data_IF_670059302559
#
_entry.id   IF_670059302559
#
_cell.length_a   1.000
_cell.length_b   1.000
_cell.length_c   1.000
_cell.angle_alpha   90.00
_cell.angle_beta   90.00
_cell.angle_gamma   90.00
#
_symmetry.space_group_name_H-M   'P 1'
#
loop_
_entity.id
_entity.type
_entity.pdbx_description
1 polymer ?
#
# COMPACT_ATOMS: atom_id res chain seq x y z
N UNK A 1 18.73 -7.19 -15.32
CA UNK A 1 17.48 -6.52 -14.04
C UNK A 1 17.27 -5.07 -14.79
N UNK A 2 17.10 -4.48 -15.59
CA UNK A 2 16.82 -2.73 -16.12
C UNK A 2 15.97 -1.99 -14.81
N UNK A 3 16.84 -1.66 -14.03
CA UNK A 3 15.67 -0.88 -13.53
C UNK A 3 15.94 0.76 -13.75
N UNK A 4 14.55 1.16 -14.23
CA UNK A 4 14.50 2.44 -14.58
C UNK A 4 13.95 3.80 -13.35
N UNK A 5 14.75 4.62 -13.34
CA UNK A 5 14.98 5.86 -12.48
C UNK A 5 13.94 6.99 -13.19
N UNK A 6 13.16 7.47 -12.02
CA UNK A 6 12.17 8.25 -12.69
C UNK A 6 11.98 9.87 -11.76
N UNK A 7 12.51 10.72 -12.11
CA UNK A 7 13.03 11.66 -10.84
C UNK A 7 11.61 13.00 -11.54
N UNK A 8 10.60 12.88 -10.60
CA UNK A 8 9.61 14.27 -10.77
C UNK A 8 8.82 13.92 -11.87
N UNK A 9 8.14 12.75 -11.68
CA UNK A 9 7.59 11.81 -13.16
C UNK A 9 6.20 12.85 -13.69
N UNK A 10 6.26 13.09 -15.10
CA UNK A 10 5.18 13.30 -15.67
C UNK A 10 3.88 12.85 -15.20
N UNK A 11 2.55 13.61 -15.78
CA UNK A 11 1.71 12.79 -15.65
C UNK A 11 1.14 11.50 -16.37
N UNK A 12 1.98 11.11 -17.80
CA UNK A 12 2.38 10.58 -18.14
C UNK A 12 3.13 9.01 -17.55
N UNK A 13 4.65 9.49 -16.90
CA UNK A 13 5.22 8.64 -16.39
C UNK A 13 4.48 8.36 -15.17
N UNK A 14 3.40 9.32 -14.50
CA UNK A 14 2.54 8.24 -13.21
C UNK A 14 1.31 7.03 -13.35
N UNK A 15 1.09 7.46 -14.80
CA UNK A 15 0.18 6.34 -15.46
C UNK A 15 0.89 5.24 -15.61
N UNK A 16 2.34 5.54 -16.53
CA UNK A 16 2.93 4.34 -16.75
C UNK A 16 3.52 3.56 -15.79
N UNK A 17 3.51 4.06 -14.59
CA UNK A 17 3.80 3.25 -13.07
C UNK A 17 2.53 2.94 -12.52
N UNK A 18 1.92 3.36 -12.42
CA UNK A 18 0.03 2.99 -11.65
C UNK A 18 0.32 1.29 -12.96
N UNK A 19 0.10 1.46 -14.17
CA UNK A 19 0.08 0.35 -14.88
C UNK A 19 1.09 -1.14 -14.63
N UNK A 20 2.37 -0.46 -14.48
CA UNK A 20 3.33 -1.31 -13.94
C UNK A 20 3.17 -2.24 -12.52
N UNK A 21 2.22 -1.22 -11.39
CA UNK A 21 1.85 -2.03 -10.47
C UNK A 21 0.37 -2.87 -10.46
N UNK A 22 -0.17 -2.21 -11.41
CA UNK A 22 -1.54 -3.13 -11.79
C UNK A 22 -1.56 -4.18 -12.71
N UNK A 23 -0.17 -3.88 -13.40
CA UNK A 23 0.85 -5.55 -13.77
C UNK A 23 1.23 -6.65 -12.99
N UNK A 24 1.57 -6.28 -11.90
CA UNK A 24 2.10 -6.72 -10.90
C UNK A 24 3.69 -6.71 -10.72
N UNK A 25 4.32 -5.37 -11.18
CA UNK A 25 5.36 -5.21 -11.18
C UNK A 25 5.73 -4.58 -10.05
N UNK A 26 7.43 -4.49 -9.36
CA UNK A 26 7.50 -3.81 -8.24
C UNK A 26 8.19 -2.08 -8.56
N UNK A 27 7.41 -1.31 -7.38
CA UNK A 27 7.64 0.09 -7.99
C UNK A 27 8.40 0.75 -6.20
N UNK A 28 9.12 1.53 -6.46
CA UNK A 28 9.61 1.96 -5.18
C UNK A 28 8.96 3.60 -4.97
N UNK A 29 8.59 3.68 -4.15
CA UNK A 29 7.55 5.18 -4.19
C UNK A 29 8.07 6.14 -2.86
N UNK A 30 8.10 6.77 -3.21
CA UNK A 30 8.40 7.91 -2.12
C UNK A 30 7.55 8.29 -1.09
N UNK A 31 7.63 8.60 0.17
CA UNK A 31 6.79 8.81 0.91
C UNK A 31 7.22 10.29 2.08
N UNK A 32 6.21 10.62 2.63
CA UNK A 32 6.88 11.77 4.21
C UNK A 32 7.90 11.48 4.85
N UNK A 33 7.92 9.78 4.85
CA UNK A 33 8.92 9.31 6.29
C UNK A 33 10.22 9.12 5.06
N UNK A 34 10.17 7.35 4.28
CA UNK A 34 10.92 6.70 3.72
C UNK A 34 10.44 6.36 2.24
N UNK A 35 11.34 6.13 1.52
CA UNK A 35 11.04 5.50 0.22
C UNK A 35 10.60 3.91 0.65
N UNK A 36 9.20 3.43 0.04
CA UNK A 36 9.01 1.99 0.24
C UNK A 36 8.52 1.48 -0.86
N UNK A 37 9.21 0.05 -1.57
CA UNK A 37 9.18 -0.55 -2.05
C UNK A 37 7.29 -0.97 -2.26
N UNK A 38 7.00 -0.70 -3.29
CA UNK A 38 5.70 -0.62 -3.47
C UNK A 38 5.45 -2.45 -4.36
N UNK A 39 3.62 -2.19 -4.68
CA UNK A 39 3.21 -3.80 -5.47
C UNK A 39 1.64 -3.89 -5.68
N UNK A 40 1.24 -4.35 -6.27
CA UNK A 40 -0.05 -4.32 -5.72
C UNK A 40 -0.59 -4.96 -4.80
N UNK A 41 -1.81 -4.27 -3.73
CA UNK A 41 -1.41 -4.88 -2.41
C UNK A 41 -2.68 -6.20 -2.45
N UNK A 42 -3.69 -6.23 -3.64
CA UNK A 42 -4.52 -6.92 -3.98
C UNK A 42 -4.39 -8.29 -4.52
N UNK A 43 -3.06 -8.35 -5.20
CA UNK A 43 -2.46 -9.71 -6.16
C UNK A 43 -1.12 -10.46 -5.37
N UNK A 44 -1.13 -11.71 -4.70
CA UNK A 44 -0.38 -12.33 -4.03
C UNK A 44 0.91 -12.53 -4.82
N UNK A 45 0.57 -12.60 -5.82
CA UNK A 45 1.91 -12.64 -6.57
C UNK A 45 3.09 -11.91 -6.98
N UNK A 46 2.24 -10.33 -6.69
CA UNK A 46 3.19 -8.87 -6.74
C UNK A 46 3.65 -8.91 -5.18
N UNK A 47 3.01 -9.17 -4.43
CA UNK A 47 3.10 -9.40 -2.78
C UNK A 47 4.68 -10.19 -2.90
N UNK A 48 4.49 -11.52 -3.10
CA UNK A 48 5.83 -12.79 -3.31
C UNK A 48 6.80 -12.14 -3.72
N UNK A 49 6.75 -11.12 -4.98
CA UNK A 49 7.79 -10.14 -5.40
C UNK A 49 8.98 -9.66 -4.28
N UNK A 50 7.97 -8.71 -3.76
CA UNK A 50 8.47 -8.00 -2.40
C UNK A 50 9.26 -8.96 -1.59
N UNK A 51 8.77 -9.73 -0.78
CA UNK A 51 9.34 -10.87 0.42
C UNK A 51 10.57 -11.25 -0.41
N UNK A 52 10.75 -11.88 -1.77
CA UNK A 52 12.14 -12.32 -2.66
C UNK A 52 12.68 -11.03 -2.70
N UNK A 53 12.14 -9.67 -3.21
CA UNK A 53 13.48 -8.51 -3.17
C UNK A 53 13.93 -8.45 -1.85
N UNK A 54 13.81 -8.55 -1.29
CA UNK A 54 14.12 -7.89 0.22
C UNK A 54 14.60 -8.90 1.08
N UNK A 55 14.33 -10.17 0.75
CA UNK A 55 14.67 -11.62 1.27
C UNK A 55 13.98 -11.26 3.25
N UNK A 56 12.63 -10.87 2.81
CA UNK A 56 11.73 -10.70 4.05
C UNK A 56 10.78 -11.93 4.18
N UNK A 57 10.57 -13.02 5.37
CA UNK A 57 9.87 -13.72 5.68
C UNK A 57 8.11 -13.34 5.21
N UNK A 58 7.95 -14.34 4.55
CA UNK A 58 6.55 -13.97 4.10
C UNK A 58 5.14 -14.20 5.18
N UNK A 59 5.61 -14.29 6.35
CA UNK A 59 4.94 -14.10 7.48
C UNK A 59 4.81 -12.84 8.18
N UNK A 60 5.66 -11.98 7.56
CA UNK A 60 5.80 -10.30 8.20
C UNK A 60 5.18 -9.48 7.50
N UNK A 61 3.88 -9.04 8.26
CA UNK A 61 2.74 -8.35 7.52
C UNK A 61 3.29 -7.24 6.49
N UNK A 62 2.57 -7.02 5.56
CA UNK A 62 2.59 -5.90 4.72
C UNK A 62 1.80 -4.61 5.33
N UNK A 63 1.91 -3.38 4.67
CA UNK A 63 1.15 -2.33 4.87
C UNK A 63 0.43 -2.39 3.65
N UNK A 64 -1.27 -2.10 3.40
CA UNK A 64 -1.77 -1.65 2.29
C UNK A 64 -1.68 0.07 2.37
N UNK A 65 -1.11 0.47 1.31
CA UNK A 65 -1.73 2.36 1.19
C UNK A 65 -2.53 2.42 0.60
N UNK A 66 -3.29 3.40 0.94
CA UNK A 66 -4.36 4.11 -0.12
C UNK A 66 -4.44 5.71 -0.37
N UNK A 67 -5.38 6.16 -1.29
CA UNK A 67 -5.02 7.53 -1.15
C UNK A 67 -5.87 8.40 -0.52
N UNK A 68 -6.70 7.81 0.37
CA UNK A 68 -7.59 8.52 1.00
C UNK A 68 -8.36 7.48 2.11
N UNK A 69 -9.49 7.83 2.92
CA UNK A 69 -9.81 7.05 4.02
C UNK A 69 -11.09 6.00 3.55
N UNK A 70 -11.94 6.69 2.45
CA UNK A 70 -12.84 6.05 1.58
C UNK A 70 -12.64 4.85 1.38
N UNK A 71 -11.30 4.93 0.62
CA UNK A 71 -10.74 3.86 0.37
C UNK A 71 -10.97 2.44 0.69
N UNK A 72 -10.61 2.52 2.09
CA UNK A 72 -10.43 1.48 2.75
C UNK A 72 -12.11 0.88 2.72
N UNK A 73 -12.74 1.20 2.94
CA UNK A 73 -14.76 0.27 2.59
C UNK A 73 -14.25 -1.02 2.09
N UNK A 74 -13.99 -1.39 1.05
CA UNK A 74 -13.91 -2.50 0.29
C UNK A 74 -12.67 -3.45 1.16
N UNK A 75 -11.68 -2.94 1.58
CA UNK A 75 -10.82 -3.46 2.71
C UNK A 75 -10.88 -4.05 4.14
N UNK A 76 -11.97 -3.80 4.30
CA UNK A 76 -12.03 -3.84 5.44
C UNK A 76 -13.58 -4.32 5.93
N UNK A 77 -13.59 -4.89 6.87
CA UNK A 77 -15.11 -5.77 7.46
C UNK A 77 -16.00 -4.72 8.20
N UNK A 78 -15.51 -3.70 9.19
CA UNK A 78 -16.12 -2.95 9.91
C UNK A 78 -14.80 -1.80 10.18
N UNK A 79 -15.43 -0.49 10.74
CA UNK A 79 -14.60 0.45 11.27
C UNK A 79 -15.37 0.92 12.16
N UNK A 80 -14.30 0.91 13.14
CA UNK A 80 -14.51 1.29 14.64
C UNK A 80 -14.93 3.02 14.85
N UNK A 81 -15.58 3.60 15.71
CA UNK A 81 -15.49 4.65 15.23
C UNK A 81 -14.47 5.62 16.10
N UNK A 82 -13.75 4.94 16.96
CA UNK A 82 -11.64 5.00 17.29
C UNK A 82 -11.60 5.31 15.97
N UNK A 83 -11.42 4.52 15.56
CA UNK A 83 -10.67 4.19 13.71
C UNK A 83 -11.05 5.36 12.95
N UNK A 84 -12.12 5.61 13.01
CA UNK A 84 -12.56 6.62 11.80
C UNK A 84 -11.50 8.07 12.50
N UNK A 85 -12.46 8.17 13.95
CA UNK A 85 -11.50 9.31 14.47
C UNK A 85 -9.96 9.65 14.46
N UNK A 86 -9.36 8.49 14.92
CA UNK A 86 -8.10 8.28 14.25
C UNK A 86 -7.60 8.61 12.29
N UNK A 87 -8.29 8.26 11.99
CA UNK A 87 -8.11 8.87 9.90
C UNK A 87 -8.74 10.10 10.14
N UNK A 88 -9.43 10.86 10.43
CA UNK A 88 -10.03 11.77 10.58
C UNK A 88 -8.80 12.98 11.03
N UNK A 89 -8.55 12.52 11.91
CA UNK A 89 -7.50 13.32 12.47
C UNK A 89 -5.92 13.46 12.01
N UNK A 90 -5.73 12.41 11.41
CA UNK A 90 -4.22 12.01 11.26
C UNK A 90 -3.91 11.79 10.10
N UNK A 91 -4.65 11.35 9.12
CA UNK A 91 -4.31 11.35 7.95
C UNK A 91 -5.09 12.13 7.10
N UNK A 92 -4.10 12.28 5.66
CA UNK A 92 -2.88 11.76 5.24
C UNK A 92 -1.45 12.14 6.75
N UNK A 93 -1.01 10.97 6.70
CA UNK A 93 0.37 11.09 7.67
C UNK A 93 1.41 9.79 7.59
N UNK A 94 1.90 9.51 8.88
CA UNK A 94 2.83 7.93 9.15
C UNK A 94 1.87 7.34 10.20
N UNK A 95 0.55 7.43 10.50
CA UNK A 95 -0.26 6.97 11.46
C UNK A 95 -0.61 5.36 10.57
N UNK A 96 -0.23 3.90 10.45
CA UNK A 96 -0.97 2.93 10.67
C UNK A 96 -1.92 2.45 11.02
N UNK A 97 -2.95 1.97 10.83
CA UNK A 97 -4.06 1.02 11.86
C UNK A 97 -4.14 0.19 11.32
N UNK A 98 -4.52 -0.95 12.12
CA UNK A 98 -5.05 -2.27 12.21
C UNK A 98 -6.31 -2.56 11.94
N UNK A 99 -7.58 -2.51 11.44
CA UNK A 99 -8.79 -3.07 11.22
C UNK A 99 -8.83 -4.76 10.64
N UNK A 100 -10.09 -5.57 10.90
CA UNK A 100 -10.34 -6.36 10.00
C UNK A 100 -10.55 -6.66 9.09
N UNK A 101 -9.79 -7.49 7.80
CA UNK A 101 -9.79 -7.51 6.95
C UNK A 101 -11.40 -8.10 6.19
N UNK A 102 -11.53 -7.78 4.99
CA UNK A 102 -12.18 -8.01 4.13
C UNK A 102 -11.61 -9.55 3.33
N UNK A 103 -12.66 -10.41 3.02
CA UNK A 103 -12.31 -11.40 1.96
C UNK A 103 -11.30 -10.84 0.54
N UNK A 104 -11.59 -9.75 0.10
CA UNK A 104 -10.47 -9.00 -0.66
C UNK A 104 -9.13 -8.98 -0.54
N UNK A 105 -8.85 -8.91 0.86
CA UNK A 105 -7.59 -8.48 0.63
C UNK A 105 -6.74 -10.20 0.80
N UNK A 106 -5.65 -10.39 0.33
CA UNK A 106 -4.81 -11.62 0.49
C UNK A 106 -4.52 -11.91 1.82
N UNK A 107 -4.44 -12.94 2.36
CA UNK A 107 -4.33 -13.58 3.60
C UNK A 107 -2.23 -13.38 3.16
N UNK A 108 -2.01 -13.32 2.10
CA UNK A 108 -0.32 -12.59 2.02
C UNK A 108 -0.04 -11.43 2.55
N UNK A 109 -0.91 -10.36 2.11
CA UNK A 109 -0.48 -9.20 3.16
C UNK A 109 -0.69 -8.88 4.39
N UNK A 110 -1.36 -9.83 4.79
CA UNK A 110 -1.12 -9.82 6.26
C UNK A 110 -0.70 -10.50 7.22
N UNK A 111 0.46 -11.48 6.90
CA UNK A 111 0.93 -12.86 7.27
C UNK A 111 -0.02 -13.89 7.55
N UNK A 112 -0.79 -14.02 7.11
CA UNK A 112 -1.93 -14.69 7.85
C UNK A 112 -2.87 -14.31 8.96
N UNK A 113 -2.80 -13.15 8.94
CA UNK A 113 -3.66 -12.64 10.26
C UNK A 113 -5.09 -12.17 9.78
N UNK A 114 -5.70 -11.59 10.90
CA UNK A 114 -7.07 -11.44 10.17
C UNK A 114 -7.25 -9.93 10.41
N UNK A 115 -6.48 -8.98 10.50
CA UNK A 115 -6.43 -7.84 10.66
C UNK A 115 -5.28 -7.44 9.38
N UNK A 116 -5.80 -6.51 8.76
CA UNK A 116 -5.06 -5.65 8.08
C UNK A 116 -4.66 -4.31 7.86
N UNK A 117 -3.01 -4.01 7.91
CA UNK A 117 -2.81 -2.83 8.30
C UNK A 117 -2.61 -1.46 7.12
N UNK A 118 -3.35 -0.50 7.72
CA UNK A 118 -3.56 0.82 6.35
C UNK A 118 -3.05 1.84 7.28
N UNK A 119 -2.61 2.62 6.29
CA UNK A 119 -2.10 3.93 5.45
C UNK A 119 -2.25 4.51 4.58
N UNK A 120 -2.50 5.79 4.92
CA UNK A 120 -2.69 7.03 3.65
C UNK A 120 -1.55 7.79 3.86
N UNK A 121 -0.73 7.79 2.85
CA UNK A 121 1.05 8.46 3.40
C UNK A 121 0.51 9.75 2.73
N UNK A 122 1.27 10.59 3.16
CA UNK A 122 1.04 12.24 2.88
C UNK A 122 2.23 12.78 2.24
N UNK A 123 1.90 12.39 0.46
CA UNK A 123 3.30 12.58 -0.37
C UNK A 123 2.32 12.76 -1.38
N UNK A 124 2.44 13.92 -2.23
CA UNK A 124 1.51 14.06 -3.64
C UNK A 124 2.08 12.95 -4.54
N UNK A 125 3.43 12.03 -5.03
CA UNK A 125 3.30 11.71 -6.04
C UNK A 125 3.09 9.78 -5.69
N UNK A 126 3.09 9.73 -4.07
CA UNK A 126 2.36 8.16 -3.33
C UNK A 126 1.19 8.63 -4.10
N UNK A 127 0.21 9.73 -3.57
CA UNK A 127 -1.07 9.38 -3.31
C UNK A 127 -1.63 9.78 -4.84
N UNK A 128 -0.91 10.16 -5.67
CA UNK A 128 -1.36 9.59 -7.36
C UNK A 128 -0.59 8.05 -7.89
N UNK A 129 0.17 7.54 -7.49
CA UNK A 129 0.00 6.44 -7.72
C UNK A 129 -1.36 5.27 -7.22
N UNK A 130 -1.89 5.68 -6.09
CA UNK A 130 -2.49 4.76 -5.08
C UNK A 130 -3.81 4.60 -5.60
#
# INVERSE_FOLDING_TARGET
>A
MDTQIITNPSDQELDMLARALRNGELVSIPTETVYGLGANGLDPEAMDKIYAAKGRPSDNPLILHVPNSESIKPLVTEVSNTAQLLMDTFWPGPLTITLPKSDLVPDRATGGLPRVALRCPDHAICRALL
#
